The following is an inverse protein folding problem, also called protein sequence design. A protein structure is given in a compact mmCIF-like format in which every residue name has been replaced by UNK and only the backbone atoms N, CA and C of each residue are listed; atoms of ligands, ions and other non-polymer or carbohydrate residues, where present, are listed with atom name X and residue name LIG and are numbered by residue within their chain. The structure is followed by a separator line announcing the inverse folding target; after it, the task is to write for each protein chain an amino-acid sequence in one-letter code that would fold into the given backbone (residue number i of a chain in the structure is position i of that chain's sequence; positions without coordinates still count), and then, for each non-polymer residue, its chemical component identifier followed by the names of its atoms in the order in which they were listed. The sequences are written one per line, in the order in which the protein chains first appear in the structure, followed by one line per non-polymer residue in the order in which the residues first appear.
data_IF_530976009649
#
_entry.id   IF_530976009649
#
_cell.length_a   1.000
_cell.length_b   1.000
_cell.length_c   1.000
_cell.angle_alpha   90.00
_cell.angle_beta   90.00
_cell.angle_gamma   90.00
#
_symmetry.space_group_name_H-M   'P 1'
#
loop_
_entity.id
_entity.type
_entity.pdbx_description
1 polymer ?
#
# COMPACT_ATOMS: atom_id res chain seq x y z
N UNK A 1 23.19 -10.34 18.95
CA UNK A 1 24.02 -11.64 18.24
C UNK A 1 24.52 -12.74 20.10
N UNK A 2 24.60 -14.02 19.73
CA UNK A 2 25.19 -14.73 20.85
C UNK A 2 25.38 -16.35 19.94
N UNK A 3 26.47 -16.88 20.71
CA UNK A 3 27.37 -17.63 20.38
C UNK A 3 26.30 -19.04 20.90
N UNK A 4 26.54 -20.34 20.51
CA UNK A 4 25.62 -21.80 20.67
C UNK A 4 25.19 -21.86 21.81
N UNK A 5 26.14 -21.23 23.00
CA UNK A 5 25.38 -21.10 24.35
C UNK A 5 24.78 -20.23 25.15
N UNK A 6 24.58 -19.41 24.34
CA UNK A 6 23.88 -17.76 24.51
C UNK A 6 24.77 -16.56 25.11
N UNK A 7 25.50 -17.03 25.19
CA UNK A 7 26.59 -15.49 25.46
C UNK A 7 26.50 -15.00 24.43
N UNK A 8 26.18 -13.09 25.29
CA UNK A 8 26.08 -12.28 23.85
C UNK A 8 27.19 -12.23 23.87
N UNK A 9 27.49 -11.95 22.37
CA UNK A 9 28.46 -11.24 21.49
C UNK A 9 29.05 -10.15 21.06
N UNK A 10 27.48 -9.70 20.41
CA UNK A 10 27.47 -8.34 19.88
C UNK A 10 25.96 -7.84 20.32
N UNK A 11 25.66 -6.89 20.40
CA UNK A 11 24.56 -5.79 20.85
C UNK A 11 24.31 -4.44 19.45
N UNK A 12 23.33 -3.55 18.95
CA UNK A 12 23.37 -2.88 18.58
C UNK A 12 22.06 -1.97 18.87
N UNK A 13 22.19 -0.81 19.09
CA UNK A 13 20.94 0.40 18.74
C UNK A 13 21.13 1.07 17.61
N UNK A 14 20.09 1.24 17.17
CA UNK A 14 19.45 2.15 15.96
C UNK A 14 18.62 3.04 16.13
N UNK A 15 18.53 3.49 14.99
CA UNK A 15 17.30 4.84 15.24
C UNK A 15 16.18 3.99 14.44
N UNK A 16 15.54 5.64 14.53
CA UNK A 16 13.95 4.43 13.55
C UNK A 16 14.40 4.45 12.17
N UNK A 17 15.54 5.05 11.54
CA UNK A 17 15.79 4.32 10.20
C UNK A 17 16.87 3.20 9.91
N UNK A 18 17.02 3.03 11.01
CA UNK A 18 18.08 1.81 11.04
C UNK A 18 19.84 2.26 10.48
N UNK A 19 20.24 3.20 11.06
CA UNK A 19 21.07 4.09 11.50
C UNK A 19 21.47 3.56 12.48
N UNK A 20 22.64 2.06 12.76
CA UNK A 20 23.46 1.98 13.92
C UNK A 20 23.96 3.18 14.72
N UNK A 21 23.34 3.67 16.23
CA UNK A 21 23.72 4.13 16.91
C UNK A 21 24.94 3.62 17.54
N UNK A 22 25.11 2.75 17.91
CA UNK A 22 25.67 1.95 19.14
C UNK A 22 26.42 0.55 18.28
N UNK A 23 27.35 -0.24 18.86
CA UNK A 23 28.09 -0.86 17.78
C UNK A 23 29.15 -1.23 19.12
N UNK A 24 28.39 -2.30 20.14
CA UNK A 24 29.18 -3.03 21.31
C UNK A 24 29.23 -4.21 20.90
N UNK A 25 30.91 -4.53 20.56
CA UNK A 25 31.29 -5.68 20.50
C UNK A 25 31.89 -6.37 21.60
N UNK A 26 30.75 -7.05 22.25
CA UNK A 26 31.24 -7.77 23.39
C UNK A 26 32.59 -8.93 23.46
N UNK A 27 32.56 -9.58 22.19
CA UNK A 27 33.62 -10.24 21.73
C UNK A 27 34.20 -9.53 20.90
N UNK A 28 35.92 -9.30 21.26
CA UNK A 28 36.59 -8.56 19.57
C UNK A 28 36.42 -8.72 18.35
N UNK A 29 36.18 -9.88 17.94
CA UNK A 29 36.12 -10.26 16.22
C UNK A 29 34.51 -10.52 15.80
N UNK A 30 33.73 -10.16 16.71
CA UNK A 30 32.30 -9.98 16.52
C UNK A 30 32.02 -9.10 15.19
N UNK A 31 31.98 -9.94 14.02
CA UNK A 31 31.60 -9.36 12.62
C UNK A 31 30.07 -9.73 12.85
N UNK A 32 29.50 -8.73 12.76
CA UNK A 32 27.60 -8.16 12.59
C UNK A 32 27.38 -7.30 11.19
N UNK A 33 27.00 -7.73 10.73
CA UNK A 33 27.25 -6.60 9.17
C UNK A 33 25.54 -6.54 8.64
N UNK A 34 24.99 -7.48 9.18
CA UNK A 34 23.53 -7.16 8.94
C UNK A 34 22.65 -6.03 9.78
N UNK A 35 21.69 -5.43 9.49
CA UNK A 35 21.07 -3.59 9.42
C UNK A 35 19.37 -4.56 9.47
N UNK A 36 18.65 -3.34 9.76
CA UNK A 36 17.27 -3.96 9.97
C UNK A 36 16.80 -4.51 8.73
N UNK A 37 15.86 -5.57 8.80
CA UNK A 37 15.08 -4.94 7.45
C UNK A 37 15.96 -6.52 6.56
N UNK A 38 17.15 -7.02 7.17
CA UNK A 38 17.42 -8.05 5.94
C UNK A 38 18.39 -7.40 5.13
N UNK A 39 19.22 -5.73 5.55
CA UNK A 39 20.26 -5.30 4.66
C UNK A 39 21.09 -5.46 5.32
N UNK A 40 22.36 -5.47 4.76
CA UNK A 40 23.84 -5.59 5.07
C UNK A 40 24.72 -4.50 4.54
N UNK A 41 25.42 -4.37 5.95
CA UNK A 41 26.57 -3.19 5.97
C UNK A 41 27.14 -2.99 4.64
N UNK A 42 27.59 -2.36 4.04
CA UNK A 42 28.93 -2.66 2.97
C UNK A 42 29.72 -1.22 3.45
N UNK A 43 31.04 -2.02 4.17
CA UNK A 43 31.72 -0.89 4.71
C UNK A 43 32.68 0.03 3.62
N UNK A 44 32.98 -0.73 2.71
CA UNK A 44 33.59 0.77 1.80
C UNK A 44 32.50 1.49 1.36
N UNK A 45 31.31 1.91 1.34
CA UNK A 45 30.21 2.97 1.13
C UNK A 45 29.60 3.77 2.26
N UNK A 46 29.71 2.18 3.51
CA UNK A 46 28.76 2.90 4.09
C UNK A 46 27.28 2.98 4.01
N UNK A 47 26.47 2.38 2.98
CA UNK A 47 25.23 2.13 3.08
C UNK A 47 24.64 0.69 3.19
N UNK A 48 23.65 0.92 3.25
CA UNK A 48 23.06 -0.61 3.49
C UNK A 48 22.87 -1.14 2.04
N UNK A 49 23.21 -2.72 1.64
CA UNK A 49 22.85 -2.97 0.68
C UNK A 49 21.62 -3.97 0.67
N UNK A 50 20.50 -3.15 -0.08
CA UNK A 50 19.14 -4.24 0.09
C UNK A 50 19.15 -4.86 -1.18
N UNK A 51 19.15 -5.64 -1.54
CA UNK A 51 19.14 -6.55 -2.53
C UNK A 51 19.24 -6.24 -4.12
N UNK A 52 18.36 -5.39 -4.14
CA UNK A 52 18.40 -4.33 -5.49
C UNK A 52 18.52 -2.64 -5.34
N UNK A 53 18.86 -2.18 -4.17
CA UNK A 53 18.94 -0.77 -3.72
C UNK A 53 19.85 -1.24 -2.67
N UNK A 54 20.81 0.44 -2.83
CA UNK A 54 21.49 0.77 -1.47
C UNK A 54 20.51 1.85 -0.54
N UNK A 55 20.44 1.56 0.49
CA UNK A 55 19.26 2.55 1.55
C UNK A 55 20.93 3.24 2.34
N UNK A 56 20.73 4.71 2.52
CA UNK A 56 21.27 5.49 3.08
C UNK A 56 20.25 6.03 4.23
N UNK A 57 21.08 5.10 5.59
CA UNK A 57 20.08 5.24 7.30
C UNK A 57 20.11 6.50 7.35
N UNK A 58 20.56 7.72 7.22
CA UNK A 58 21.35 9.07 7.51
C UNK A 58 19.84 9.74 6.45
N UNK A 59 19.77 9.02 5.47
CA UNK A 59 18.41 9.84 4.92
C UNK A 59 17.63 9.24 4.80
N UNK A 60 17.28 8.27 4.89
CA UNK A 60 15.84 7.06 5.44
C UNK A 60 15.21 6.68 3.98
N UNK A 61 16.38 7.09 2.89
CA UNK A 61 16.04 6.53 1.85
C UNK A 61 17.39 5.64 0.79
N UNK A 62 16.23 5.28 -0.50
CA UNK A 62 17.55 4.37 -1.02
C UNK A 62 18.41 5.44 -1.72
N UNK A 63 19.25 5.37 -2.42
CA UNK A 63 20.52 6.10 -3.13
C UNK A 63 20.13 5.93 -4.43
N UNK A 64 19.69 4.98 -4.90
CA UNK A 64 19.37 5.00 -6.75
C UNK A 64 17.74 4.49 -6.67
N UNK A 65 17.69 4.52 -7.83
CA UNK A 65 16.22 4.81 -8.27
C UNK A 65 15.55 3.21 -8.33
N UNK A 66 14.08 3.16 -7.93
CA UNK A 66 13.29 1.89 -8.13
C UNK A 66 13.47 1.23 -9.51
N UNK A 67 14.06 0.10 -9.60
CA UNK A 67 14.52 -0.73 -10.69
C UNK A 67 12.80 -0.60 -11.18
N UNK A 68 11.65 -0.87 -10.76
CA UNK A 68 10.32 -0.91 -11.07
C UNK A 68 9.84 0.39 -11.58
N UNK A 69 10.43 1.29 -11.53
CA UNK A 69 9.78 2.63 -11.87
C UNK A 69 8.97 3.16 -10.74
N UNK A 70 7.57 3.69 -11.14
CA UNK A 70 6.54 4.44 -10.34
C UNK A 70 5.40 3.31 -9.79
N UNK A 71 6.28 1.90 -10.48
CA UNK A 71 5.38 0.92 -9.57
C UNK A 71 5.82 0.67 -8.43
N UNK A 72 6.59 0.61 -7.74
CA UNK A 72 6.91 1.15 -6.29
C UNK A 72 6.39 1.97 -5.94
N UNK A 73 5.86 3.48 -6.54
CA UNK A 73 5.62 4.81 -5.67
C UNK A 73 6.12 5.77 -6.45
N UNK A 74 5.43 6.70 -6.17
CA UNK A 74 5.91 8.40 -6.58
C UNK A 74 6.95 8.60 -6.67
N UNK A 75 7.72 8.42 -5.44
CA UNK A 75 9.02 8.46 -5.02
C UNK A 75 9.68 7.37 -5.14
N UNK A 76 10.62 7.42 -6.32
CA UNK A 76 11.55 6.43 -6.76
C UNK A 76 12.74 6.28 -6.15
N UNK A 77 12.86 7.22 -5.12
CA UNK A 77 13.95 6.75 -4.16
C UNK A 77 13.04 6.45 -2.19
N UNK A 78 12.32 6.91 -2.27
CA UNK A 78 11.42 6.18 -1.39
C UNK A 78 11.64 4.55 -0.62
N UNK A 79 11.62 4.57 0.80
CA UNK A 79 12.07 3.42 1.20
C UNK A 79 10.57 2.72 1.87
N UNK A 80 10.29 4.26 2.40
CA UNK A 80 8.73 3.32 3.54
C UNK A 80 8.03 4.90 4.15
N UNK A 81 7.24 5.16 4.83
CA UNK A 81 6.39 5.87 5.46
C UNK A 81 7.40 5.67 6.69
N UNK A 82 7.38 4.90 7.49
CA UNK A 82 7.75 4.07 8.70
C UNK A 82 8.91 3.29 8.77
N UNK A 83 10.12 2.83 9.40
CA UNK A 83 10.76 2.11 8.75
C UNK A 83 10.90 1.03 9.99
N UNK A 84 10.64 1.34 10.96
CA UNK A 84 9.91 0.02 12.11
C UNK A 84 8.36 -1.04 12.17
N UNK A 85 7.58 -0.46 10.74
CA UNK A 85 6.43 -1.35 10.49
C UNK A 85 6.71 -1.17 9.06
N UNK A 86 7.46 -0.93 8.39
CA UNK A 86 7.32 -1.50 6.91
C UNK A 86 8.62 -2.15 6.60
N UNK A 87 8.64 -3.35 6.01
CA UNK A 87 9.29 -4.59 5.29
C UNK A 87 9.66 -4.43 3.96
N UNK A 88 10.54 -3.38 3.57
CA UNK A 88 11.43 -4.01 1.99
C UNK A 88 12.60 -5.17 1.95
N UNK A 89 12.01 -6.67 1.89
CA UNK A 89 13.12 -7.32 1.45
C UNK A 89 14.05 -7.24 0.27
N UNK A 90 13.15 -6.91 -0.64
CA UNK A 90 13.86 -6.86 -2.43
C UNK A 90 14.34 -5.77 -2.62
N UNK A 91 14.18 -4.54 -1.65
CA UNK A 91 14.63 -3.54 -2.15
C UNK A 91 13.76 -2.48 -3.33
N UNK A 92 12.27 -3.35 -3.71
CA UNK A 92 11.81 -2.52 -4.54
C UNK A 92 9.86 -2.80 -4.16
N UNK A 93 9.94 -3.26 -3.41
CA UNK A 93 8.56 -2.93 -3.02
C UNK A 93 8.14 -2.08 -1.63
N UNK A 94 7.30 -1.17 -2.17
CA UNK A 94 5.80 -0.45 -1.50
C UNK A 94 5.31 -1.84 -0.94
N UNK A 95 5.85 -2.59 0.20
CA UNK A 95 4.80 -3.51 0.98
C UNK A 95 3.22 -2.77 1.28
N UNK A 96 2.48 -2.76 -0.01
CA UNK A 96 0.94 -2.67 0.48
C UNK A 96 0.60 -3.29 2.03
N UNK A 97 0.17 -1.97 2.91
CA UNK A 97 -0.46 -2.81 4.21
C UNK A 97 -1.02 -3.57 3.60
N UNK A 98 -1.65 -4.67 4.32
CA UNK A 98 -2.30 -6.10 4.10
C UNK A 98 -3.83 -5.01 3.92
N UNK A 99 -4.46 -5.03 2.57
CA UNK A 99 -5.51 -4.42 2.12
C UNK A 99 -6.31 -4.20 3.52
N UNK A 100 -7.60 -3.40 3.37
CA UNK A 100 -8.51 -3.33 4.25
C UNK A 100 -9.68 -4.63 3.71
N UNK A 101 -9.93 -5.31 4.42
CA UNK A 101 -10.86 -6.63 3.98
C UNK A 101 -12.40 -5.80 4.38
N UNK A 102 -13.42 -5.79 3.42
CA UNK A 102 -14.36 -4.79 3.13
C UNK A 102 -15.06 -5.89 3.45
N UNK A 103 -16.38 -5.87 4.36
CA UNK A 103 -17.37 -7.25 3.89
C UNK A 103 -18.76 -6.26 3.63
N UNK A 104 -19.32 -6.64 2.44
CA UNK A 104 -20.53 -6.07 2.46
C UNK A 104 -22.09 -6.89 3.48
N UNK A 105 -23.12 -6.16 3.02
CA UNK A 105 -24.26 -6.78 3.67
C UNK A 105 -24.46 -8.18 3.37
N UNK A 106 -24.14 -8.94 2.03
CA UNK A 106 -24.46 -10.19 1.46
C UNK A 106 -23.28 -10.87 2.26
N UNK A 107 -22.57 -10.78 2.89
CA UNK A 107 -21.30 -11.93 3.16
C UNK A 107 -19.80 -12.28 2.19
N UNK A 108 -20.05 -10.70 1.21
CA UNK A 108 -18.76 -10.69 0.08
C UNK A 108 -17.86 -10.06 0.75
N UNK A 109 -16.54 -10.85 0.75
CA UNK A 109 -15.31 -10.20 1.90
C UNK A 109 -14.19 -9.98 0.45
N UNK A 110 -13.84 -8.90 0.35
CA UNK A 110 -13.05 -8.63 -0.36
C UNK A 110 -11.65 -7.15 0.04
N UNK A 111 -10.55 -7.80 -0.34
CA UNK A 111 -9.34 -6.97 0.65
C UNK A 111 -9.10 -6.19 -0.51
N UNK A 112 -8.95 -4.17 -0.48
CA UNK A 112 -8.90 -3.36 -0.56
C UNK A 112 -7.16 -2.97 -0.55
N UNK A 113 -6.59 -2.44 -1.43
CA UNK A 113 -5.35 -2.19 -1.63
C UNK A 113 -5.48 -1.00 -2.22
N UNK A 114 -4.33 -0.10 -1.86
CA UNK A 114 -3.80 1.32 -2.32
C UNK A 114 -4.97 1.84 -2.52
N UNK A 115 -5.88 2.48 -1.10
CA UNK A 115 -6.86 3.19 -0.98
C UNK A 115 -6.93 4.49 -0.84
N UNK A 116 -7.08 5.81 -2.10
CA UNK A 116 -6.97 6.72 -2.58
C UNK A 116 -7.46 7.53 -1.37
N UNK A 117 -6.44 9.04 -1.03
CA UNK A 117 -7.17 9.87 -0.33
C UNK A 117 -8.21 10.52 -0.38
N UNK A 118 -9.11 10.56 -0.01
CA UNK A 118 -10.57 11.37 0.11
C UNK A 118 -10.33 12.74 0.84
N UNK A 119 -9.15 13.14 1.56
CA UNK A 119 -9.02 14.69 2.24
C UNK A 119 -9.56 15.46 1.91
N UNK A 120 -9.46 15.99 0.12
CA UNK A 120 -9.85 16.50 -0.30
C UNK A 120 -11.33 16.84 -0.65
N UNK A 121 -11.96 16.29 -0.38
CA UNK A 121 -13.20 15.92 -1.08
C UNK A 121 -14.00 16.68 0.48
N UNK A 122 -15.26 17.42 -0.50
CA UNK A 122 -15.98 18.73 0.11
C UNK A 122 -16.81 17.54 1.07
N UNK A 123 -17.64 18.36 2.11
CA UNK A 123 -18.80 17.45 3.22
C UNK A 123 -19.20 16.89 2.46
N UNK A 124 -19.86 17.95 1.31
CA UNK A 124 -21.11 17.90 0.91
C UNK A 124 -21.10 16.50 -0.27
N UNK A 125 -20.50 16.39 -0.66
CA UNK A 125 -20.02 15.12 -1.25
C UNK A 125 -19.80 13.93 -0.71
N UNK A 126 -18.68 14.23 0.26
CA UNK A 126 -18.64 12.92 1.19
C UNK A 126 -20.08 12.45 1.37
N UNK A 127 -21.09 12.90 2.25
CA UNK A 127 -22.85 12.88 2.72
C UNK A 127 -23.19 11.89 1.44
N UNK A 128 -23.35 12.92 0.57
CA UNK A 128 -23.91 12.45 -1.18
C UNK A 128 -23.14 10.57 -1.12
N UNK A 129 -21.60 10.90 -1.23
CA UNK A 129 -21.19 9.41 -1.35
C UNK A 129 -21.66 8.48 -0.16
N UNK A 130 -21.92 9.01 0.84
CA UNK A 130 -22.27 7.95 2.29
C UNK A 130 -24.05 7.76 1.89
N UNK A 131 -24.56 8.22 1.29
CA UNK A 131 -25.72 8.01 1.03
C UNK A 131 -26.08 7.56 -0.52
N UNK A 132 -25.78 7.41 -1.19
CA UNK A 132 -25.77 6.76 -2.90
C UNK A 132 -24.57 5.71 -3.02
N UNK A 133 -23.78 5.70 -2.70
CA UNK A 133 -22.23 4.49 -2.66
C UNK A 133 -21.65 4.76 -4.07
N UNK A 134 -21.56 6.49 -4.73
CA UNK A 134 -20.70 6.57 -5.47
C UNK A 134 -19.60 6.86 -5.52
N UNK A 135 -18.27 6.68 -6.39
CA UNK A 135 -17.27 7.10 -6.56
C UNK A 135 -16.48 8.36 -5.93
N UNK A 136 -15.97 7.99 -4.67
CA UNK A 136 -15.16 9.44 -5.09
C UNK A 136 -14.05 9.69 -6.23
N UNK A 137 -12.95 10.84 -5.98
CA UNK A 137 -12.75 11.46 -7.29
C UNK A 137 -11.07 11.65 -6.88
N UNK A 138 -10.36 12.13 -8.09
CA UNK A 138 -8.82 12.14 -7.42
C UNK A 138 -8.75 13.74 -7.09
N UNK A 139 -9.57 14.61 -7.10
CA UNK A 139 -9.02 16.23 -6.92
C UNK A 139 -10.13 16.65 -6.05
N UNK A 140 -11.44 15.78 -6.12
CA UNK A 140 -12.64 17.00 -5.38
C UNK A 140 -13.48 16.98 -6.05
N UNK A 141 -14.78 17.14 -6.59
CA UNK A 141 -15.59 17.93 -7.25
C UNK A 141 -15.44 18.22 -9.13
N UNK A 142 -15.73 19.89 -9.47
CA UNK A 142 -15.77 19.84 -11.30
C UNK A 142 -14.25 20.56 -11.08
N UNK A 143 -13.10 20.06 -10.10
CA UNK A 143 -11.42 20.06 -10.31
C UNK A 143 -11.28 19.83 -11.91
N UNK A 144 -10.37 20.96 -12.66
CA UNK A 144 -9.83 20.39 -13.76
C UNK A 144 -8.97 19.22 -13.54
N UNK A 145 -8.88 18.23 -14.10
CA UNK A 145 -8.03 17.36 -14.03
C UNK A 145 -8.69 16.19 -12.89
N UNK A 146 -10.07 16.29 -12.41
CA UNK A 146 -10.52 15.58 -11.39
C UNK A 146 -10.53 14.38 -12.33
N UNK A 147 -10.93 13.37 -11.89
CA UNK A 147 -11.04 12.14 -12.23
C UNK A 147 -12.07 11.00 -11.74
N UNK A 148 -12.51 10.43 -11.78
CA UNK A 148 -13.33 9.41 -11.14
C UNK A 148 -12.36 8.24 -10.31
N UNK A 149 -12.09 7.79 -9.29
CA UNK A 149 -11.25 6.52 -8.61
C UNK A 149 -12.17 5.45 -8.48
N UNK A 150 -11.54 4.45 -9.79
CA UNK A 150 -12.14 3.42 -10.22
C UNK A 150 -11.87 2.18 -9.51
N UNK A 151 -12.60 1.39 -8.91
CA UNK A 151 -12.19 -0.34 -8.41
C UNK A 151 -12.01 -0.94 -9.34
N UNK A 152 -10.82 -2.04 -9.37
CA UNK A 152 -10.42 -2.51 -10.03
C UNK A 152 -9.80 -4.36 -9.27
N UNK A 153 -10.41 -5.16 -9.95
CA UNK A 153 -9.94 -6.33 -9.32
C UNK A 153 -8.59 -6.75 -10.30
N UNK A 154 -7.34 -7.12 -9.15
CA UNK A 154 -6.16 -7.47 -9.74
C UNK A 154 -6.37 -8.66 -10.83
N UNK A 155 -5.56 -8.38 -11.57
CA UNK A 155 -5.81 -9.77 -12.99
C UNK A 155 -7.31 -9.88 -13.06
N UNK A 156 -8.57 -9.58 -12.80
CA UNK A 156 -9.80 -9.71 -12.87
C UNK A 156 -10.15 -10.90 -12.14
N UNK A 157 -9.57 -11.21 -10.80
CA UNK A 157 -9.95 -12.45 -10.04
C UNK A 157 -11.14 -12.12 -9.26
N UNK A 158 -12.37 -12.38 -9.61
CA UNK A 158 -13.64 -12.35 -8.95
C UNK A 158 -13.01 -12.13 -7.01
N UNK A 159 -12.27 -13.31 -6.39
CA UNK A 159 -11.97 -13.21 -5.10
C UNK A 159 -10.45 -12.31 -4.81
N UNK A 160 -9.85 -11.70 -5.78
CA UNK A 160 -8.68 -11.25 -5.98
C UNK A 160 -8.72 -9.78 -5.02
N UNK A 161 -7.71 -9.79 -4.50
CA UNK A 161 -7.84 -8.12 -4.28
C UNK A 161 -8.29 -6.62 -5.24
N UNK A 162 -9.37 -5.89 -4.47
CA UNK A 162 -9.29 -4.74 -5.23
C UNK A 162 -8.23 -4.02 -5.39
N UNK A 163 -8.33 -2.92 -6.24
CA UNK A 163 -6.87 -1.41 -5.98
C UNK A 163 -8.15 -0.45 -6.51
N UNK A 164 -7.91 0.57 -5.34
CA UNK A 164 -8.55 1.49 -6.08
C UNK A 164 -7.04 2.40 -6.93
N UNK A 165 -7.99 2.95 -8.07
CA UNK A 165 -7.01 3.51 -8.92
C UNK A 165 -7.76 4.25 -9.93
N UNK A 166 -6.79 5.88 -10.39
CA UNK A 166 -7.78 7.08 -11.15
C UNK A 166 -8.36 6.03 -12.68
N UNK A 167 -8.62 7.15 -12.99
CA UNK A 167 -9.76 6.15 -14.47
C UNK A 167 -9.07 6.28 -15.37
N UNK A 168 -7.92 7.14 -15.32
CA UNK A 168 -6.87 6.99 -16.84
C UNK A 168 -5.33 6.52 -16.28
N UNK A 169 -4.88 5.51 -15.23
CA UNK A 169 -4.83 4.52 -14.78
C UNK A 169 -5.44 3.32 -15.01
N UNK A 170 -6.54 3.22 -15.36
CA UNK A 170 -7.20 2.05 -15.64
C UNK A 170 -7.20 1.61 -17.20
N UNK A 171 -5.85 0.92 -17.86
CA UNK A 171 -5.96 0.70 -19.38
C UNK A 171 -6.67 -0.81 -19.30
N UNK A 172 -7.74 -0.77 -19.96
CA UNK A 172 -8.63 -1.59 -20.65
C UNK A 172 -7.87 -2.74 -21.69
N UNK A 173 -6.40 -2.06 -22.50
CA UNK A 173 -5.65 -2.68 -22.94
C UNK A 173 -5.11 -3.45 -22.22
N UNK A 174 -4.09 -3.33 -21.50
CA UNK A 174 -3.28 -3.91 -20.34
C UNK A 174 -3.28 -5.57 -20.05
N UNK A 175 -2.65 -6.31 -20.96
CA UNK A 175 -2.77 -7.84 -20.42
C UNK A 175 -2.92 -8.27 -19.24
N UNK A 176 -1.67 -7.38 -18.79
CA UNK A 176 -1.39 -7.79 -16.94
C UNK A 176 -2.46 -7.42 -16.24
N UNK A 177 -3.23 -6.27 -16.58
CA UNK A 177 -4.65 -5.90 -15.51
C UNK A 177 -5.71 -6.66 -16.13
N UNK A 178 -5.85 -6.95 -17.45
CA UNK A 178 -6.83 -7.53 -17.67
C UNK A 178 -6.57 -8.80 -18.79
N UNK A 179 -5.93 -9.96 -18.09
CA UNK A 179 -5.54 -11.32 -18.75
C UNK A 179 -6.84 -11.57 -19.63
N UNK A 180 -7.82 -11.63 -19.44
CA UNK A 180 -9.38 -12.19 -19.84
C UNK A 180 -9.84 -10.88 -20.84
N UNK A 181 -9.71 -9.84 -20.64
CA UNK A 181 -9.91 -8.63 -21.51
C UNK A 181 -12.14 -8.75 -21.19
N UNK A 182 -12.43 -8.48 -22.64
CA UNK A 182 -13.55 -8.68 -22.64
C UNK A 182 -14.31 -9.90 -22.90
N UNK A 183 -13.79 -11.02 -22.02
CA UNK A 183 -14.35 -12.52 -22.42
C UNK A 183 -15.12 -13.08 -21.37
N UNK A 184 -16.89 -12.79 -22.45
CA UNK A 184 -18.12 -13.69 -21.31
C UNK A 184 -17.77 -14.34 -20.59
N UNK A 185 -18.39 -14.77 -19.65
CA UNK A 185 -18.34 -15.78 -18.29
C UNK A 185 -16.85 -16.09 -17.61
N UNK A 186 -15.85 -14.97 -17.88
CA UNK A 186 -14.48 -15.44 -17.76
C UNK A 186 -13.98 -14.19 -16.65
N UNK A 187 -13.43 -14.44 -15.44
CA UNK A 187 -12.58 -13.58 -14.58
C UNK A 187 -14.38 -12.82 -13.77
N UNK A 188 -14.29 -11.64 -14.00
CA UNK A 188 -15.11 -10.69 -13.49
C UNK A 188 -16.31 -10.67 -14.60
N UNK A 189 -16.23 -11.56 -15.90
CA UNK A 189 -17.08 -10.96 -16.79
C UNK A 189 -18.30 -12.05 -16.59
N UNK A 190 -18.52 -12.41 -15.32
CA UNK A 190 -19.33 -13.58 -15.41
C UNK A 190 -20.94 -12.76 -14.66
N UNK A 191 -22.02 -13.01 -15.14
CA UNK A 191 -23.09 -12.65 -14.93
C UNK A 191 -23.26 -12.01 -13.28
N UNK A 192 -23.60 -13.13 -12.13
CA UNK A 192 -23.59 -12.86 -10.84
C UNK A 192 -22.55 -12.69 -10.02
N UNK A 193 -21.16 -12.54 -11.03
CA UNK A 193 -20.04 -12.26 -10.02
C UNK A 193 -20.27 -10.69 -9.89
N UNK A 194 -20.52 -9.85 -11.17
CA UNK A 194 -20.70 -8.60 -11.06
C UNK A 194 -21.61 -8.06 -10.66
N UNK A 195 -22.61 -8.41 -10.29
CA UNK A 195 -24.13 -8.07 -9.94
C UNK A 195 -23.87 -8.08 -8.36
N UNK A 196 -23.10 -9.15 -7.80
CA UNK A 196 -22.71 -9.01 -6.74
C UNK A 196 -21.39 -8.10 -6.35
N UNK A 197 -20.73 -8.15 -7.01
CA UNK A 197 -19.71 -6.58 -6.74
C UNK A 197 -20.29 -5.18 -7.42
N UNK A 198 -21.54 -5.27 -7.66
CA UNK A 198 -21.93 -4.17 -8.29
C UNK A 198 -22.43 -4.05 -6.46
N UNK A 199 -23.13 -4.44 -5.83
CA UNK A 199 -23.57 -4.13 -4.51
C UNK A 199 -22.33 -4.32 -3.52
N UNK A 200 -21.58 -4.62 -3.71
CA UNK A 200 -20.35 -4.59 -2.70
C UNK A 200 -19.64 -3.56 -2.90
N UNK A 201 -19.42 -2.65 -4.33
CA UNK A 201 -19.11 -1.85 -4.57
C UNK A 201 -19.53 -0.23 -3.93
N UNK A 202 -21.31 -0.40 -3.65
CA UNK A 202 -21.81 0.80 -3.57
C UNK A 202 -21.79 0.61 -2.16
N UNK A 203 -21.97 -0.29 -1.15
CA UNK A 203 -21.48 -0.35 -0.08
C UNK A 203 -20.06 -0.21 0.46
N UNK A 204 -19.13 -0.36 -0.12
CA UNK A 204 -17.63 0.30 0.21
C UNK A 204 -17.52 1.62 -0.06
N UNK A 205 -18.48 1.97 -1.07
CA UNK A 205 -17.78 3.52 -1.08
C UNK A 205 -18.90 4.13 -0.03
N UNK A 206 -19.67 3.81 0.53
CA UNK A 206 -20.65 4.59 1.41
C UNK A 206 -19.76 4.15 2.90
N UNK A 207 -19.40 3.58 2.72
CA UNK A 207 -18.14 3.01 4.12
C UNK A 207 -16.95 3.84 3.91
N UNK A 208 -16.40 4.20 3.29
CA UNK A 208 -14.99 4.47 2.75
C UNK A 208 -15.80 6.59 2.90
N UNK A 209 -16.99 6.74 2.23
CA UNK A 209 -17.73 8.39 2.34
C UNK A 209 -17.44 8.35 4.31
N UNK A 210 -17.98 7.48 5.44
CA UNK A 210 -18.49 7.59 6.14
C UNK A 210 -17.27 7.79 7.48
N UNK A 211 -16.40 6.82 7.14
CA UNK A 211 -14.80 6.77 7.00
C UNK A 211 -14.67 7.82 7.27
N UNK A 212 -14.22 8.92 6.42
CA UNK A 212 -13.65 9.86 6.32
C UNK A 212 -14.52 11.43 7.33
N UNK A 213 -15.47 10.63 7.06
CA UNK A 213 -16.74 12.22 7.47
C UNK A 213 -16.10 11.83 9.33
N UNK A 214 -16.23 10.98 9.73
CA UNK A 214 -15.77 10.09 11.09
C UNK A 214 -14.34 10.71 11.91
N UNK A 215 -13.47 10.85 10.64
CA UNK A 215 -12.18 11.33 10.45
C UNK A 215 -12.13 12.47 10.75
N UNK A 216 -13.20 13.22 10.49
CA UNK A 216 -13.26 14.99 10.60
C UNK A 216 -14.10 15.38 12.00
N UNK A 217 -14.29 14.24 12.35
CA UNK A 217 -15.21 14.48 13.38
C UNK A 217 -16.61 14.88 13.61
N UNK A 218 -17.39 15.10 11.78
CA UNK A 218 -18.48 15.25 11.37
C UNK A 218 -19.46 13.74 11.94
N UNK A 219 -20.65 14.11 12.19
CA UNK A 219 -21.66 13.67 12.47
C UNK A 219 -21.89 12.42 11.07
N UNK A 220 -21.96 11.16 11.39
CA UNK A 220 -22.60 10.35 10.07
C UNK A 220 -24.18 10.23 10.65
N UNK A 221 -24.91 10.45 9.61
CA UNK A 221 -26.43 10.45 10.03
C UNK A 221 -26.85 8.51 10.31
N UNK A 222 -27.38 8.02 10.93
CA UNK A 222 -27.84 6.67 11.10
C UNK A 222 -28.72 6.31 9.86
N UNK A 223 -27.96 5.25 9.55
CA UNK A 223 -28.72 4.32 8.06
C UNK A 223 -29.55 3.78 8.86
N UNK A 224 -30.90 4.37 8.48
CA UNK A 224 -32.21 3.55 8.42
C UNK A 224 -32.09 2.22 8.04
#
# INVERSE_FOLDING_TARGET
MTDINGNLLWYGEYTAWGRLKKDERVYRNAHQPFRLQNQYFDEETGLHYNLMRYYEPEAGRFVNQDPIGLFGGENLYWFAPNAAMWLDPWGLAKRSKKGEIFTDSKGLSLEVRNPQDLSHMSESTLRYMAEEGVSGTTKGGRVKGSEPIILHHQKQNPKGPIIELPKSKHDLGNKKMHPFGNQKGKGVGNGSVRSDFGNWRREYWKYRARKELRRRGLKVGKSC
#
